data_IF_262746169133
#
_entry.id   IF_262746169133
#
_cell.length_a   1.000
_cell.length_b   1.000
_cell.length_c   1.000
_cell.angle_alpha   90.00
_cell.angle_beta   90.00
_cell.angle_gamma   90.00
#
_symmetry.space_group_name_H-M   'P 1'
#
loop_
_entity.id
_entity.type
_entity.pdbx_description
1 polymer ?
#
# COMPACT_ATOMS: atom_id res chain seq x y z
N UNK A 1 43.10 58.12 54.98
CA UNK A 1 41.98 58.79 54.24
C UNK A 1 42.38 57.72 53.17
N UNK A 2 41.21 58.01 52.21
CA UNK A 2 41.50 56.88 51.06
C UNK A 2 41.88 54.91 51.08
N UNK A 3 40.82 54.27 50.71
CA UNK A 3 39.91 53.80 49.96
C UNK A 3 40.44 53.14 48.39
N UNK A 4 40.01 51.78 48.56
CA UNK A 4 39.99 51.01 47.15
C UNK A 4 40.96 50.59 46.70
N UNK A 5 40.92 49.55 46.19
CA UNK A 5 40.34 48.39 45.20
C UNK A 5 40.99 47.24 44.83
N UNK A 6 40.14 45.84 44.89
CA UNK A 6 40.70 45.17 44.03
C UNK A 6 39.86 44.75 42.90
N UNK A 7 39.92 44.14 41.89
CA UNK A 7 39.95 42.90 41.79
C UNK A 7 40.22 42.38 40.59
N UNK A 8 40.70 40.71 40.90
CA UNK A 8 40.19 39.62 39.84
C UNK A 8 41.61 38.87 38.90
N UNK A 9 41.92 38.11 39.24
CA UNK A 9 42.34 36.75 38.61
C UNK A 9 41.52 36.25 37.31
N UNK A 10 41.75 36.29 36.13
CA UNK A 10 41.22 35.58 34.75
C UNK A 10 41.57 34.54 34.82
N UNK A 11 40.73 33.67 35.07
CA UNK A 11 40.91 32.27 34.91
C UNK A 11 40.41 31.59 32.97
N UNK A 12 40.70 31.46 32.46
CA UNK A 12 40.70 31.09 30.86
C UNK A 12 40.00 29.43 31.36
N UNK A 13 38.73 29.28 31.26
CA UNK A 13 38.03 27.90 30.77
C UNK A 13 38.13 27.67 29.23
N UNK A 14 38.25 26.64 29.04
CA UNK A 14 38.67 25.86 27.32
C UNK A 14 37.43 25.24 27.88
N UNK A 15 36.07 25.40 26.70
CA UNK A 15 35.01 25.18 26.75
C UNK A 15 35.17 24.00 25.63
N UNK A 16 35.39 23.05 25.55
CA UNK A 16 35.25 21.71 24.74
C UNK A 16 33.83 21.87 23.85
N UNK A 17 33.06 22.16 23.56
CA UNK A 17 32.32 22.56 22.69
C UNK A 17 31.36 20.53 22.02
N UNK A 18 31.15 19.86 23.05
CA UNK A 18 30.99 18.65 22.50
C UNK A 18 29.54 18.63 21.50
N UNK A 19 29.49 18.38 19.81
CA UNK A 19 28.36 18.42 19.39
C UNK A 19 27.92 17.23 19.83
N UNK A 20 26.72 17.67 19.53
CA UNK A 20 25.35 16.74 19.91
C UNK A 20 25.74 15.83 18.08
N UNK A 21 26.17 14.12 18.62
CA UNK A 21 26.07 12.69 17.75
C UNK A 21 24.21 12.93 17.64
N UNK A 22 23.76 13.75 16.66
CA UNK A 22 22.47 13.54 16.19
C UNK A 22 22.22 11.79 16.17
N UNK A 23 21.42 11.11 16.96
CA UNK A 23 21.27 10.16 16.94
C UNK A 23 20.29 9.46 15.99
N UNK A 24 19.61 8.42 15.11
CA UNK A 24 18.77 8.36 14.21
C UNK A 24 17.41 8.45 14.92
N UNK A 25 16.63 9.88 14.42
CA UNK A 25 15.42 9.46 15.07
C UNK A 25 14.38 8.35 15.17
N UNK A 26 14.30 7.73 16.02
CA UNK A 26 13.35 7.04 15.87
C UNK A 26 12.20 7.87 15.69
N UNK A 27 11.24 7.05 14.59
CA UNK A 27 10.00 7.34 14.14
C UNK A 27 9.14 7.21 15.49
N UNK A 28 8.31 8.14 16.29
CA UNK A 28 7.18 8.18 17.37
C UNK A 28 6.15 7.20 16.67
N UNK A 29 6.06 6.56 17.77
CA UNK A 29 4.94 5.36 17.69
C UNK A 29 3.99 6.17 17.50
N UNK A 30 2.90 5.55 17.08
CA UNK A 30 1.56 6.12 16.60
C UNK A 30 0.68 5.99 17.53
N UNK A 31 0.04 6.39 17.61
CA UNK A 31 -1.33 6.43 18.50
C UNK A 31 -2.05 5.26 17.97
N UNK A 32 -2.10 4.53 18.84
CA UNK A 32 -3.05 3.63 18.99
C UNK A 32 -4.46 3.26 19.48
N UNK A 33 -4.69 4.11 19.83
CA UNK A 33 -5.73 4.75 20.51
C UNK A 33 -6.49 3.53 22.21
N UNK A 34 -7.79 3.37 22.38
CA UNK A 34 -7.57 2.06 23.45
C UNK A 34 -8.44 1.22 22.75
N UNK A 35 -9.00 0.26 23.86
CA UNK A 35 -9.59 -1.14 23.47
C UNK A 35 -11.21 -1.27 23.46
N UNK A 36 -11.71 0.11 23.07
CA UNK A 36 -13.18 0.28 23.19
C UNK A 36 -13.92 -0.75 21.99
N UNK A 37 -13.62 -1.11 20.95
CA UNK A 37 -14.27 -2.03 20.20
C UNK A 37 -14.39 -3.45 21.29
N UNK A 38 -15.77 -3.74 19.89
CA UNK A 38 -15.77 -4.94 20.34
C UNK A 38 -15.07 -6.14 19.97
N UNK A 39 -14.60 -6.08 18.53
CA UNK A 39 -13.59 -6.57 18.71
C UNK A 39 -11.92 -6.86 19.49
N UNK A 40 -11.92 -5.76 19.86
CA UNK A 40 -10.44 -5.36 20.93
C UNK A 40 -9.91 -6.96 21.57
N UNK A 41 -8.71 -7.11 21.63
CA UNK A 41 -8.52 -8.75 22.35
C UNK A 41 -8.45 -9.99 21.48
N UNK A 42 -9.02 -10.02 20.03
CA UNK A 42 -9.11 -10.97 19.43
C UNK A 42 -7.58 -11.31 18.62
N UNK A 43 -7.04 -10.61 18.78
CA UNK A 43 -5.29 -11.21 18.03
C UNK A 43 -5.22 -10.70 16.21
N UNK A 44 -6.00 -9.77 15.85
CA UNK A 44 -6.61 -9.22 14.62
C UNK A 44 -6.23 -7.49 14.99
N UNK A 45 -5.79 -6.57 14.30
CA UNK A 45 -5.38 -5.43 14.25
C UNK A 45 -7.43 -4.69 12.86
N UNK A 46 -8.21 -4.34 13.89
CA UNK A 46 -8.92 -4.36 13.26
C UNK A 46 -9.43 -2.56 12.97
N UNK A 47 -8.09 -1.84 13.66
CA UNK A 47 -8.32 0.09 12.91
C UNK A 47 -7.95 -0.02 11.58
N UNK A 48 -9.16 0.40 10.87
CA UNK A 48 -8.67 1.36 9.48
C UNK A 48 -6.96 1.54 9.04
N UNK A 49 -6.96 2.76 9.69
CA UNK A 49 -5.63 3.49 9.64
C UNK A 49 -4.66 2.51 9.38
N UNK A 50 -4.53 0.94 9.68
CA UNK A 50 -3.23 0.57 9.74
C UNK A 50 -3.61 -0.78 8.48
N UNK A 51 -2.09 -1.37 7.96
CA UNK A 51 -2.46 -2.29 6.85
C UNK A 51 -1.39 -3.62 7.08
N UNK A 52 -1.64 -4.46 6.73
CA UNK A 52 -0.66 -5.78 6.67
C UNK A 52 -1.59 -6.94 6.74
N UNK A 53 -0.45 -8.01 7.60
CA UNK A 53 -0.60 -9.42 7.60
C UNK A 53 -1.12 -9.15 8.94
N UNK A 54 -1.15 -8.61 10.15
CA UNK A 54 -2.02 -8.44 11.57
C UNK A 54 -3.84 -8.12 11.50
N UNK A 55 -3.71 -7.66 10.37
CA UNK A 55 -5.34 -6.66 10.17
C UNK A 55 -6.26 -7.94 10.26
N UNK A 56 -7.52 -7.65 11.04
CA UNK A 56 -8.45 -8.03 10.34
C UNK A 56 -8.71 -8.18 8.95
N UNK A 57 -9.50 -9.45 8.31
CA UNK A 57 -9.81 -9.45 7.06
C UNK A 57 -11.28 -8.10 7.23
N UNK A 58 -11.96 -7.81 7.83
CA UNK A 58 -12.73 -6.61 7.85
C UNK A 58 -12.54 -5.74 8.29
N UNK A 59 -11.91 -4.41 7.88
CA UNK A 59 -12.17 -3.12 9.16
C UNK A 59 -12.95 -2.06 9.47
N UNK A 60 -13.82 -1.45 9.80
CA UNK A 60 -14.57 -0.43 9.92
C UNK A 60 -14.38 0.91 10.46
N UNK A 61 -15.26 1.77 9.94
CA UNK A 61 -14.20 3.32 10.60
C UNK A 61 -14.83 3.41 12.09
N UNK A 62 -16.03 2.65 12.54
CA UNK A 62 -16.13 2.34 14.20
C UNK A 62 -15.03 2.00 15.06
N UNK A 63 -14.25 0.87 14.36
CA UNK A 63 -12.79 0.64 15.09
C UNK A 63 -11.67 1.56 14.84
N UNK A 64 -11.72 1.98 14.32
CA UNK A 64 -10.89 3.17 14.43
C UNK A 64 -10.06 3.70 15.61
N UNK A 65 -9.21 3.65 16.18
CA UNK A 65 -8.15 3.90 17.39
C UNK A 65 -8.99 3.21 18.29
N UNK A 66 -10.10 2.22 18.63
CA UNK A 66 -10.53 1.67 19.33
C UNK A 66 -9.96 -0.18 19.40
N UNK A 67 -9.03 -0.38 18.97
CA UNK A 67 -8.51 -1.99 19.38
C UNK A 67 -6.79 -1.73 19.16
N UNK A 68 -6.51 -0.97 20.55
CA UNK A 68 -4.81 -0.32 20.78
C UNK A 68 -4.01 -1.44 20.68
N UNK A 69 -4.89 -2.79 21.62
CA UNK A 69 -3.54 -3.51 22.22
C UNK A 69 -3.15 -4.47 20.95
N UNK A 70 -4.02 -5.29 20.12
CA UNK A 70 -3.96 -5.70 18.98
C UNK A 70 -3.25 -5.22 17.87
N UNK A 71 -3.63 -3.95 17.51
CA UNK A 71 -2.69 -3.23 16.61
C UNK A 71 -1.34 -2.99 16.88
N UNK A 72 -1.01 -2.59 18.32
CA UNK A 72 -0.03 -2.01 18.87
C UNK A 72 1.27 -3.82 18.55
N UNK A 73 0.69 -4.86 19.17
CA UNK A 73 1.23 -6.01 18.84
C UNK A 73 1.19 -6.12 17.67
N UNK A 74 0.59 -5.76 16.71
CA UNK A 74 0.61 -6.26 15.38
C UNK A 74 1.82 -5.35 14.66
N UNK A 75 2.16 -4.12 15.25
CA UNK A 75 2.71 -3.14 14.49
C UNK A 75 4.26 -3.52 15.01
N UNK A 76 4.43 -3.57 16.78
CA UNK A 76 5.33 -4.08 17.25
C UNK A 76 6.23 -5.30 16.48
N UNK A 77 5.62 -6.06 15.88
CA UNK A 77 5.63 -7.54 15.42
C UNK A 77 6.27 -6.91 14.08
N UNK A 78 6.11 -5.98 13.59
CA UNK A 78 6.42 -5.33 12.08
C UNK A 78 5.11 -5.86 10.86
N UNK A 79 4.28 -6.63 11.29
CA UNK A 79 3.01 -7.58 10.88
C UNK A 79 2.05 -6.05 10.10
N UNK A 80 2.06 -5.41 10.56
CA UNK A 80 1.41 -4.04 10.23
C UNK A 80 1.67 -2.55 10.13
N UNK A 81 1.73 -1.79 8.99
CA UNK A 81 1.97 -0.13 9.13
C UNK A 81 0.95 0.69 9.34
N UNK A 82 0.90 1.78 9.76
CA UNK A 82 0.20 3.11 9.33
C UNK A 82 0.18 3.42 8.20
N UNK A 83 -1.18 3.38 7.19
CA UNK A 83 -1.33 3.85 6.08
C UNK A 83 -1.09 5.64 6.16
N UNK A 84 -0.81 6.09 5.44
CA UNK A 84 0.25 7.46 5.34
C UNK A 84 1.26 8.09 6.39
N UNK A 85 1.63 7.31 7.52
CA UNK A 85 2.62 7.30 8.37
C UNK A 85 4.10 7.16 7.63
N UNK A 86 4.80 7.81 8.31
CA UNK A 86 6.70 7.83 7.97
C UNK A 86 6.85 6.66 8.07
N UNK A 87 6.68 5.16 7.36
CA UNK A 87 7.22 4.03 7.18
C UNK A 87 8.09 3.23 8.86
N UNK A 88 6.97 2.41 9.72
CA UNK A 88 7.58 0.90 9.76
C UNK A 88 7.89 0.16 8.60
N UNK A 89 8.57 -0.35 8.55
CA UNK A 89 8.79 -1.53 7.28
C UNK A 89 7.67 -2.15 7.14
N UNK A 90 7.29 -1.40 5.54
CA UNK A 90 6.17 -2.68 5.15
C UNK A 90 6.07 -3.52 5.04
N UNK A 91 4.73 -4.76 5.75
CA UNK A 91 4.92 -5.98 5.48
C UNK A 91 5.12 -6.08 3.90
N UNK A 92 6.30 -7.04 3.28
CA UNK A 92 6.89 -6.66 2.00
C UNK A 92 5.80 -8.05 1.79
N UNK A 93 5.16 -7.02 0.58
CA UNK A 93 4.96 -7.58 -0.38
C UNK A 93 6.49 -8.48 -0.97
N UNK A 94 6.44 -9.71 -1.70
CA UNK A 94 7.99 -10.06 -1.39
C UNK A 94 8.70 -9.22 -2.49
N UNK A 95 9.85 -8.54 -1.82
CA UNK A 95 10.66 -7.41 -1.96
C UNK A 95 11.31 -7.68 -3.22
N UNK A 96 10.95 -7.54 -4.39
CA UNK A 96 11.57 -7.57 -5.80
C UNK A 96 13.66 -7.13 -5.14
N UNK A 97 14.54 -8.00 -5.43
CA UNK A 97 15.68 -7.31 -5.02
C UNK A 97 15.73 -6.34 -5.05
N UNK A 98 16.67 -5.95 -3.93
CA UNK A 98 17.20 -4.89 -3.73
C UNK A 98 17.64 -4.00 -4.59
N UNK A 99 18.45 -4.43 -6.12
CA UNK A 99 18.96 -4.08 -6.91
C UNK A 99 17.81 -3.11 -7.77
N UNK A 100 16.64 -3.29 -7.26
CA UNK A 100 15.66 -2.80 -8.55
C UNK A 100 14.99 -3.59 -9.32
N UNK A 101 15.32 -4.86 -9.79
CA UNK A 101 15.18 -5.95 -10.40
C UNK A 101 13.84 -6.47 -10.49
N UNK A 102 12.78 -6.50 -11.06
CA UNK A 102 11.52 -6.83 -10.82
C UNK A 102 11.48 -8.09 -10.64
N UNK A 103 10.81 -8.39 -9.92
CA UNK A 103 10.64 -10.08 -9.38
C UNK A 103 9.44 -10.67 -9.99
N UNK A 104 10.08 -11.53 -11.88
CA UNK A 104 9.12 -11.92 -12.28
C UNK A 104 8.25 -12.93 -11.70
N UNK A 105 9.31 -13.50 -11.10
CA UNK A 105 8.71 -15.28 -10.30
C UNK A 105 8.88 -16.27 -11.28
N UNK A 106 8.25 -17.31 -11.34
CA UNK A 106 8.39 -18.60 -11.97
C UNK A 106 7.10 -18.67 -13.27
N UNK A 107 6.84 -19.89 -13.72
CA UNK A 107 6.10 -19.94 -14.64
C UNK A 107 5.58 -21.44 -14.00
N UNK A 108 4.63 -21.15 -12.93
CA UNK A 108 4.03 -22.29 -12.63
C UNK A 108 2.38 -22.42 -12.98
N UNK A 109 1.97 -21.40 -13.47
CA UNK A 109 0.28 -21.01 -13.68
C UNK A 109 0.33 -21.72 -14.52
N UNK A 110 -1.20 -21.96 -14.89
CA UNK A 110 -1.42 -22.87 -16.19
C UNK A 110 -1.41 -22.16 -17.45
N UNK A 111 -1.21 -21.14 -17.19
CA UNK A 111 -1.05 -19.93 -18.26
C UNK A 111 -0.27 -19.35 -18.46
N UNK A 112 0.75 -19.56 -18.25
CA UNK A 112 2.30 -19.49 -18.54
C UNK A 112 2.90 -20.04 -19.67
N UNK A 113 3.22 -18.87 -19.89
CA UNK A 113 3.75 -19.28 -21.74
C UNK A 113 3.12 -19.53 -22.21
N UNK A 114 1.94 -18.62 -22.64
CA UNK A 114 0.93 -18.49 -23.79
C UNK A 114 1.01 -17.44 -24.49
N UNK A 115 1.93 -16.83 -23.87
CA UNK A 115 2.32 -15.07 -24.87
C UNK A 115 1.66 -13.94 -24.15
N UNK A 116 0.69 -14.05 -23.69
CA UNK A 116 0.04 -12.93 -22.55
C UNK A 116 1.21 -12.95 -20.58
N UNK A 117 1.12 -11.67 -20.35
CA UNK A 117 1.21 -11.35 -19.01
C UNK A 117 0.17 -11.63 -18.53
N UNK A 118 0.25 -12.88 -17.06
CA UNK A 118 -1.07 -12.71 -16.31
C UNK A 118 -0.47 -12.63 -15.03
N UNK A 119 0.33 -11.64 -14.95
CA UNK A 119 0.73 -11.13 -13.83
C UNK A 119 -0.09 -10.04 -13.63
N UNK A 120 -1.38 -9.77 -12.66
CA UNK A 120 -1.94 -8.62 -12.69
C UNK A 120 -1.04 -7.47 -12.01
N UNK A 121 -0.17 -7.70 -11.38
CA UNK A 121 1.20 -6.24 -10.64
C UNK A 121 1.32 -5.47 -12.13
N UNK A 122 1.27 -6.10 -13.07
CA UNK A 122 1.29 -5.48 -14.36
C UNK A 122 0.92 -4.88 -15.18
N UNK A 123 0.69 -3.84 -15.72
CA UNK A 123 -0.48 -3.30 -16.90
C UNK A 123 -0.08 -2.81 -18.21
N UNK A 124 -0.70 -3.07 -19.65
CA UNK A 124 -0.23 -2.62 -20.48
C UNK A 124 -1.03 -3.48 -21.44
N UNK A 125 -1.22 -3.18 -22.76
CA UNK A 125 -1.64 -4.21 -24.11
C UNK A 125 -0.94 -5.57 -24.15
N UNK A 126 -0.06 -6.24 -23.39
CA UNK A 126 0.55 -7.40 -23.54
C UNK A 126 0.06 -8.32 -22.15
N UNK A 127 -1.26 -7.43 -21.51
CA UNK A 127 -1.52 -8.49 -20.36
C UNK A 127 -2.43 -9.31 -20.69
N UNK A 128 -3.07 -10.21 -20.23
CA UNK A 128 -3.84 -11.23 -20.27
C UNK A 128 -5.43 -11.01 -19.77
N UNK A 129 -6.16 -11.26 -20.61
CA UNK A 129 -7.53 -10.73 -20.72
C UNK A 129 -8.46 -11.02 -19.45
N UNK A 130 -8.04 -12.01 -18.47
CA UNK A 130 -8.35 -12.09 -17.51
C UNK A 130 -7.43 -12.61 -16.54
N UNK A 131 -7.07 -11.16 -15.52
CA UNK A 131 -6.36 -11.39 -14.46
C UNK A 131 -6.75 -11.63 -12.92
N UNK A 132 -5.81 -12.47 -12.24
CA UNK A 132 -6.28 -13.65 -11.14
C UNK A 132 -5.18 -13.01 -9.99
N UNK A 133 -5.48 -12.75 -9.07
CA UNK A 133 -4.12 -12.75 -7.84
C UNK A 133 -4.01 -13.96 -8.12
N UNK A 134 -4.40 -15.31 -8.21
CA UNK A 134 -3.70 -16.52 -8.15
C UNK A 134 -2.14 -16.63 -9.18
N UNK A 135 -2.53 -16.16 -10.28
CA UNK A 135 -1.26 -15.83 -11.33
C UNK A 135 0.06 -15.05 -10.77
N UNK A 136 0.02 -14.28 -10.06
CA UNK A 136 0.70 -13.15 -9.08
C UNK A 136 2.24 -13.85 -9.38
N UNK A 137 3.62 -13.55 -9.82
CA UNK A 137 4.54 -14.17 -9.87
C UNK A 137 4.62 -15.56 -10.88
N UNK A 138 3.51 -15.86 -11.43
CA UNK A 138 3.71 -17.29 -11.83
C UNK A 138 3.19 -17.35 -13.15
N UNK A 139 3.73 -16.36 -13.76
CA UNK A 139 3.78 -16.45 -15.42
C UNK A 139 5.33 -15.60 -16.05
N UNK A 140 6.39 -15.60 -14.96
CA UNK A 140 7.29 -15.01 -15.34
C UNK A 140 8.11 -14.49 -16.57
N UNK A 141 8.00 -15.59 -17.84
CA UNK A 141 8.64 -15.22 -19.17
C UNK A 141 7.78 -14.44 -19.61
N UNK A 142 6.74 -14.62 -19.86
CA UNK A 142 5.88 -13.98 -21.07
C UNK A 142 5.91 -12.21 -20.44
N UNK A 143 5.68 -11.90 -18.52
CA UNK A 143 5.53 -11.04 -18.43
C UNK A 143 6.82 -10.06 -18.62
N UNK A 144 7.97 -10.87 -18.37
CA UNK A 144 9.03 -10.59 -18.87
C UNK A 144 9.63 -10.03 -20.26
N UNK A 145 9.28 -10.74 -20.84
CA UNK A 145 9.61 -10.72 -22.38
C UNK A 145 8.50 -9.57 -22.66
N UNK A 146 7.55 -9.58 -22.83
CA UNK A 146 6.77 -8.35 -23.07
C UNK A 146 6.72 -6.98 -22.45
N UNK A 147 7.41 -6.89 -20.86
CA UNK A 147 8.45 -5.71 -19.86
C UNK A 147 9.20 -5.62 -20.67
N UNK A 148 10.28 -5.89 -21.52
CA UNK A 148 11.56 -5.49 -22.02
C UNK A 148 11.28 -5.34 -23.70
N UNK A 149 9.91 -5.81 -24.23
CA UNK A 149 9.65 -5.23 -25.01
C UNK A 149 8.39 -4.21 -25.08
N UNK A 150 8.38 -3.62 -24.03
CA UNK A 150 7.31 -1.78 -23.81
C UNK A 150 6.07 -2.36 -23.36
N UNK A 151 5.49 -3.76 -23.43
CA UNK A 151 3.95 -4.29 -24.30
C UNK A 151 3.51 -3.71 -22.33
N UNK A 152 4.12 -4.67 -21.27
CA UNK A 152 3.69 -4.50 -20.24
C UNK A 152 4.74 -3.51 -19.10
N UNK A 153 4.08 -2.97 -18.12
CA UNK A 153 4.87 -2.43 -17.33
C UNK A 153 4.73 -2.76 -15.63
N UNK A 154 5.51 -2.70 -14.69
CA UNK A 154 4.85 -2.96 -13.41
C UNK A 154 3.43 -1.79 -12.84
N UNK A 155 2.38 -1.77 -12.71
CA UNK A 155 1.28 -0.38 -12.31
C UNK A 155 2.22 -0.14 -11.23
N UNK A 156 1.81 1.51 -11.10
CA UNK A 156 1.99 1.91 -9.43
C UNK A 156 0.85 2.89 -9.15
N UNK A 157 0.64 2.31 -7.90
CA UNK A 157 -0.73 2.73 -7.28
C UNK A 157 -0.25 4.65 -7.14
N UNK A 158 0.98 4.87 -6.86
CA UNK A 158 0.58 6.17 -6.72
C UNK A 158 0.58 7.08 -7.71
N UNK A 159 1.23 6.59 -8.60
CA UNK A 159 0.94 7.57 -9.83
C UNK A 159 -0.54 7.25 -10.31
N UNK A 160 -1.00 6.51 -10.54
CA UNK A 160 -3.06 5.79 -11.26
C UNK A 160 -3.40 6.54 -10.04
N UNK A 161 -3.16 6.74 -8.78
CA UNK A 161 -4.31 7.90 -8.24
C UNK A 161 -3.98 9.38 -8.26
N UNK A 162 -3.21 9.48 -8.51
CA UNK A 162 -2.77 11.23 -9.01
C UNK A 162 -3.08 11.26 -9.86
N UNK A 163 -3.24 10.55 -11.14
CA UNK A 163 -3.48 10.89 -12.75
C UNK A 163 -4.88 10.59 -12.80
N UNK A 164 -5.70 9.52 -12.26
CA UNK A 164 -7.37 8.90 -12.26
C UNK A 164 -8.11 9.98 -11.69
N UNK A 165 -8.77 10.71 -12.80
CA UNK A 165 -9.58 12.13 -12.36
C UNK A 165 -11.25 10.78 -12.76
N UNK A 166 -11.39 10.57 -11.49
CA UNK A 166 -12.63 10.03 -11.46
C UNK A 166 -13.93 10.30 -12.17
N UNK A 167 -13.87 11.55 -11.89
CA UNK A 167 -15.32 12.46 -12.95
C UNK A 167 -15.42 12.54 -14.08
N UNK A 168 -14.14 12.18 -15.07
CA UNK A 168 -14.44 12.34 -15.38
C UNK A 168 -14.28 10.24 -16.43
N UNK A 169 -14.61 9.61 -15.61
CA UNK A 169 -14.72 8.57 -16.48
C UNK A 169 -16.35 7.92 -16.55
N UNK A 170 -16.24 6.88 -17.57
CA UNK A 170 -17.43 6.86 -17.83
C UNK A 170 -17.60 5.28 -17.49
N UNK A 171 -18.18 4.87 -16.33
CA UNK A 171 -17.97 3.92 -15.18
C UNK A 171 -19.49 2.37 -16.46
N UNK A 172 -20.07 3.18 -17.72
CA UNK A 172 -21.07 2.45 -17.85
C UNK A 172 -22.35 2.07 -16.69
N UNK A 173 -22.59 0.93 -16.87
CA UNK A 173 -23.77 0.49 -16.45
C UNK A 173 -23.58 -0.63 -15.10
N UNK A 174 -24.55 -1.16 -14.87
CA UNK A 174 -24.93 -2.86 -13.45
C UNK A 174 -25.66 -3.59 -14.23
N UNK A 175 -24.93 -4.30 -15.32
CA UNK A 175 -25.31 -4.80 -16.16
C UNK A 175 -25.57 -6.29 -16.04
N UNK A 176 -24.03 -6.46 -15.33
CA UNK A 176 -23.34 -8.10 -14.98
C UNK A 176 -24.16 -8.62 -13.95
N UNK A 177 -23.80 -10.00 -13.92
CA UNK A 177 -24.15 -10.70 -12.03
C UNK A 177 -23.56 -10.34 -10.72
N UNK A 178 -22.45 -9.64 -11.04
CA UNK A 178 -21.24 -9.24 -10.54
C UNK A 178 -20.90 -7.31 -9.88
N UNK A 179 -21.98 -7.04 -10.53
CA UNK A 179 -22.58 -5.77 -10.34
C UNK A 179 -22.92 -5.78 -8.69
N UNK A 180 -23.10 -4.35 -8.47
CA UNK A 180 -23.31 -4.10 -7.00
C UNK A 180 -22.99 -4.78 -5.64
N UNK A 181 -21.72 -5.72 -5.85
CA UNK A 181 -21.21 -6.58 -4.93
C UNK A 181 -20.51 -6.31 -3.59
N UNK A 182 -20.13 -4.74 -3.77
CA UNK A 182 -19.37 -3.98 -2.83
C UNK A 182 -17.94 -3.88 -3.22
N UNK A 183 -17.44 -4.62 -4.88
CA UNK A 183 -16.11 -4.50 -5.09
C UNK A 183 -15.93 -4.09 -6.68
N UNK A 184 -15.40 -3.73 -6.82
CA UNK A 184 -15.05 -3.35 -8.33
C UNK A 184 -14.52 -4.31 -9.20
N UNK A 185 -15.34 -4.82 -10.31
CA UNK A 185 -15.02 -5.76 -10.98
C UNK A 185 -14.77 -5.57 -12.36
N UNK A 186 -14.58 -4.31 -13.01
CA UNK A 186 -13.89 -3.70 -14.17
C UNK A 186 -12.55 -3.38 -14.69
N UNK A 187 -12.25 -4.18 -15.22
CA UNK A 187 -10.64 -4.81 -15.29
C UNK A 187 -9.67 -3.71 -16.10
N UNK A 188 -10.56 -2.21 -16.06
CA UNK A 188 -9.65 -1.01 -16.28
C UNK A 188 -8.99 -0.40 -14.73
N UNK A 189 -9.57 -0.73 -13.93
CA UNK A 189 -9.55 -0.37 -12.73
C UNK A 189 -8.49 -1.60 -11.45
N UNK A 190 -7.35 -0.86 -10.82
CA UNK A 190 -6.88 -1.39 -9.60
C UNK A 190 -7.11 -0.78 -8.67
N UNK A 191 -6.79 -1.91 -7.37
CA UNK A 191 -6.76 -1.25 -5.83
C UNK A 191 -7.02 -2.24 -5.36
N UNK A 192 -7.34 -1.46 -3.97
CA UNK A 192 -7.20 -2.96 -2.54
C UNK A 192 -9.34 -3.20 -2.60
N UNK A 193 -10.10 -2.60 -3.67
CA UNK A 193 -11.75 -3.11 -3.82
C UNK A 193 -11.87 -3.10 -4.42
N UNK A 194 -11.07 -3.88 -5.28
CA UNK A 194 -11.27 -4.77 -6.63
C UNK A 194 -11.61 -6.45 -6.60
N UNK A 195 -12.14 -6.48 -7.21
CA UNK A 195 -12.65 -8.55 -7.53
C UNK A 195 -11.05 -9.01 -7.06
N UNK A 196 -11.56 -10.25 -6.70
CA UNK A 196 -10.19 -11.13 -7.19
C UNK A 196 -9.84 -11.70 -8.33
N UNK A 197 -10.54 -11.39 -9.03
CA UNK A 197 -10.56 -12.24 -10.85
C UNK A 197 -11.26 -10.85 -11.22
N UNK A 198 -10.48 -10.29 -12.12
CA UNK A 198 -10.83 -9.11 -13.30
C UNK A 198 -10.66 -9.63 -14.62
N UNK A 199 -11.72 -9.80 -15.14
CA UNK A 199 -12.24 -9.71 -16.26
C UNK A 199 -12.42 -8.64 -18.15
N UNK A 200 -12.08 -8.97 -18.75
CA UNK A 200 -12.44 -8.27 -19.79
C UNK A 200 -13.59 -7.79 -20.34
N UNK A 201 -14.93 -9.08 -19.69
CA UNK A 201 -16.06 -8.93 -19.96
C UNK A 201 -16.71 -8.16 -18.78
N UNK A 202 -16.29 -7.79 -17.82
CA UNK A 202 -16.89 -7.25 -17.29
C UNK A 202 -16.56 -5.34 -16.86
N UNK A 203 -15.77 -4.73 -18.00
CA UNK A 203 -15.72 -3.81 -18.27
C UNK A 203 -17.27 -2.64 -18.63
N UNK A 204 -16.86 -2.03 -17.42
CA UNK A 204 -18.29 -1.01 -17.83
C UNK A 204 -19.20 -1.75 -17.29
N UNK A 205 -19.54 -2.74 -16.80
CA UNK A 205 -20.10 -3.65 -16.16
C UNK A 205 -20.81 -3.56 -14.76
N UNK A 206 -19.64 -2.58 -13.97
CA UNK A 206 -19.99 -2.32 -12.69
C UNK A 206 -19.94 -1.26 -12.26
N UNK A 207 -20.37 0.35 -12.83
CA UNK A 207 -20.84 0.93 -12.78
C UNK A 207 -20.57 1.95 -11.17
N UNK A 208 -21.82 1.23 -10.59
CA UNK A 208 -22.22 1.86 -9.17
C UNK A 208 -20.95 1.35 -8.30
N UNK A 209 -20.89 0.44 -7.70
CA UNK A 209 -19.23 0.06 -7.20
C UNK A 209 -18.19 0.68 -7.72
N UNK A 210 -17.19 0.83 -8.73
CA UNK A 210 -16.27 0.67 -9.43
C UNK A 210 -16.52 2.56 -8.89
N UNK A 211 -17.59 3.31 -9.14
CA UNK A 211 -17.40 4.91 -9.10
C UNK A 211 -17.20 5.21 -8.03
N UNK A 212 -18.12 4.71 -6.79
CA UNK A 212 -17.79 4.84 -5.70
C UNK A 212 -16.52 4.23 -4.94
N UNK A 213 -15.98 3.17 -5.03
CA UNK A 213 -14.77 3.10 -4.79
C UNK A 213 -13.93 3.81 -5.68
N UNK A 214 -13.61 4.53 -6.47
CA UNK A 214 -12.70 5.68 -7.11
C UNK A 214 -13.33 6.55 -6.54
N UNK A 215 -14.45 7.25 -6.26
CA UNK A 215 -14.58 8.62 -5.42
C UNK A 215 -13.79 8.77 -4.34
N UNK A 216 -13.67 7.36 -3.73
CA UNK A 216 -13.08 6.99 -2.54
C UNK A 216 -11.65 6.73 -2.30
N UNK A 217 -11.26 6.64 -3.48
CA UNK A 217 -9.91 6.49 -3.26
C UNK A 217 -9.16 5.39 -3.55
N UNK A 218 -10.23 4.11 -3.72
CA UNK A 218 -10.09 2.50 -3.44
C UNK A 218 -9.51 1.80 -4.60
N UNK A 219 -9.64 2.48 -5.43
CA UNK A 219 -9.56 2.05 -6.67
C UNK A 219 -8.70 3.36 -7.79
N UNK A 220 -7.86 2.91 -8.68
CA UNK A 220 -7.64 3.63 -9.77
C UNK A 220 -7.24 2.82 -11.19
N UNK A 221 -7.33 4.08 -12.41
CA UNK A 221 -7.05 3.40 -13.38
C UNK A 221 -5.65 2.40 -13.51
N UNK A 222 -5.77 1.32 -14.43
CA UNK A 222 -4.46 0.86 -14.98
C UNK A 222 -3.67 1.45 -15.59
N UNK A 223 -4.52 2.02 -16.77
CA UNK A 223 -3.88 2.85 -17.67
C UNK A 223 -4.35 4.51 -17.35
N UNK A 224 -3.25 5.33 -17.21
CA UNK A 224 -3.03 6.61 -17.06
C UNK A 224 -1.87 7.37 -17.39
#
# INVERSE_FOLDING_TARGET
MALRSFPVLATAIASILAAPIGGPAQAQAPDFGDDSSRWAHDGECDDPRFEGEGMAAFTSPEDEMADASDCRAAFEAGRIRLIGGTAGPAPASPAGPADGSIPFGDDSSQWAQDGECDDRRFAGPGMATSLSWEHVGRDATDCRTLHEAGQVRLWDWEAARAATDCAAIDFGDDASEYANTGLCDDPRFEGFAMDGIITANETGHDASDCRRLCEMGAIALRDY
#
